data_IF_913770858369
#
_entry.id   IF_913770858369
#
_cell.length_a   1.000
_cell.length_b   1.000
_cell.length_c   1.000
_cell.angle_alpha   90.00
_cell.angle_beta   90.00
_cell.angle_gamma   90.00
#
_symmetry.space_group_name_H-M   'P 1'
#
loop_
_entity.id
_entity.type
_entity.pdbx_description
1 polymer ?
#
# COMPACT_ATOMS: atom_id res chain seq x y z
N UNK A 1 8.20 -9.64 17.98
CA UNK A 1 8.90 -8.78 17.34
C UNK A 1 10.12 -9.55 16.62
N UNK A 2 9.99 -8.63 15.27
CA UNK A 2 10.70 -9.49 14.11
C UNK A 2 11.68 -8.40 13.93
N UNK A 3 13.07 -8.56 14.12
CA UNK A 3 13.90 -7.98 13.39
C UNK A 3 15.31 -8.41 12.05
N UNK A 4 15.42 -7.61 11.16
CA UNK A 4 15.79 -7.63 9.98
C UNK A 4 16.95 -6.53 9.97
N UNK A 5 17.97 -7.29 9.79
CA UNK A 5 19.78 -5.95 9.74
C UNK A 5 20.64 -6.11 8.84
N UNK A 6 20.84 -4.68 7.82
CA UNK A 6 21.75 -5.47 6.92
C UNK A 6 21.65 -6.21 6.24
N UNK A 7 20.04 -6.72 5.92
CA UNK A 7 19.80 -8.06 5.05
C UNK A 7 19.87 -7.61 3.80
N UNK A 8 21.18 -8.48 3.03
CA UNK A 8 21.68 -8.31 1.72
C UNK A 8 21.43 -10.10 0.86
N UNK A 9 21.50 -10.02 -0.59
CA UNK A 9 21.51 -11.23 -1.08
C UNK A 9 21.90 -10.57 -2.67
N UNK A 10 23.00 -11.39 -3.02
CA UNK A 10 23.27 -10.63 -4.69
C UNK A 10 23.05 -12.03 -5.74
N UNK A 11 22.17 -11.37 -6.37
CA UNK A 11 22.14 -12.07 -8.00
C UNK A 11 22.72 -11.89 -9.25
N UNK A 12 23.33 -12.50 -9.86
CA UNK A 12 23.85 -11.96 -11.39
C UNK A 12 23.21 -10.79 -12.09
N UNK A 13 21.71 -10.06 -11.82
CA UNK A 13 21.33 -9.30 -12.22
C UNK A 13 20.80 -8.79 -11.50
N UNK A 14 20.70 -8.39 -10.32
CA UNK A 14 20.22 -8.02 -9.22
C UNK A 14 20.62 -7.96 -7.34
N UNK A 15 20.78 -6.72 -7.39
CA UNK A 15 21.35 -6.63 -5.85
C UNK A 15 19.94 -6.34 -5.06
N UNK A 16 19.91 -7.40 -3.76
CA UNK A 16 18.98 -7.03 -2.55
C UNK A 16 19.67 -6.81 -1.72
N UNK A 17 19.23 -5.67 -1.04
CA UNK A 17 19.55 -5.13 -0.21
C UNK A 17 20.77 -3.67 0.20
N UNK A 18 21.39 -3.16 0.90
CA UNK A 18 20.81 -3.46 2.33
C UNK A 18 19.06 -3.49 2.96
N UNK A 19 18.66 -4.20 3.52
CA UNK A 19 17.28 -3.94 3.80
C UNK A 19 17.82 -3.88 6.05
N UNK A 20 17.28 -2.84 6.52
CA UNK A 20 16.93 -2.52 7.69
C UNK A 20 15.48 -2.41 7.74
N UNK A 21 14.73 -3.90 8.94
CA UNK A 21 13.23 -3.51 8.96
C UNK A 21 13.16 -4.27 10.72
N UNK A 22 11.97 -3.71 11.35
CA UNK A 22 11.47 -3.89 12.92
C UNK A 22 10.20 -4.28 12.76
N UNK A 23 9.18 -5.22 12.92
CA UNK A 23 8.02 -5.07 12.86
C UNK A 23 7.55 -6.01 14.60
N UNK A 24 7.28 -5.74 15.20
CA UNK A 24 6.27 -5.40 16.44
C UNK A 24 5.31 -6.63 15.78
N UNK A 25 4.48 -6.60 17.45
CA UNK A 25 3.12 -7.28 16.99
C UNK A 25 1.84 -6.49 16.40
N UNK A 26 2.22 -6.13 14.87
CA UNK A 26 1.32 -5.41 14.09
C UNK A 26 1.74 -6.09 12.73
N UNK A 27 0.58 -5.80 12.01
CA UNK A 27 0.63 -5.80 10.44
C UNK A 27 1.99 -4.56 9.73
N UNK A 28 2.43 -5.37 9.17
CA UNK A 28 3.24 -4.49 8.03
C UNK A 28 3.00 -4.86 6.63
N UNK A 29 2.40 -4.20 6.27
CA UNK A 29 1.95 -3.93 4.50
C UNK A 29 3.13 -3.91 3.52
N UNK A 30 3.89 -4.53 2.88
CA UNK A 30 4.77 -4.20 2.04
C UNK A 30 4.00 -3.84 0.48
N UNK A 31 4.54 -2.74 0.08
CA UNK A 31 4.00 -2.66 -1.29
C UNK A 31 5.46 -2.31 -2.49
N UNK A 32 4.81 -2.80 -3.04
CA UNK A 32 6.55 -2.20 -4.67
C UNK A 32 5.76 -2.74 -5.70
N UNK A 33 6.73 -2.22 -6.84
CA UNK A 33 6.60 -2.67 -8.19
C UNK A 33 6.87 -4.08 -8.31
N UNK A 34 6.45 -5.01 -9.51
CA UNK A 34 7.02 -6.64 -9.66
C UNK A 34 8.36 -6.07 -10.03
N UNK A 35 9.01 -7.82 -9.59
CA UNK A 35 10.09 -7.70 -9.25
C UNK A 35 10.86 -7.04 -8.73
N UNK A 36 10.96 -5.82 -7.75
CA UNK A 36 11.26 -5.00 -6.85
C UNK A 36 11.83 -5.87 -5.50
N UNK A 37 11.53 -7.27 -5.38
CA UNK A 37 12.66 -8.11 -4.26
C UNK A 37 11.73 -8.20 -2.82
N UNK A 38 9.94 -8.27 -3.12
CA UNK A 38 9.08 -8.42 -1.88
C UNK A 38 9.34 -9.87 -1.56
N UNK A 39 8.66 -10.92 -2.54
CA UNK A 39 9.36 -12.13 -2.57
C UNK A 39 10.59 -12.65 -2.40
N UNK A 40 11.47 -12.48 -2.33
CA UNK A 40 12.99 -12.11 -1.91
C UNK A 40 13.08 -11.76 -0.46
N UNK A 41 12.25 -11.31 -0.47
CA UNK A 41 12.55 -10.35 1.42
C UNK A 41 12.00 -11.50 1.97
N UNK A 42 10.60 -12.29 1.74
CA UNK A 42 9.93 -12.99 2.91
C UNK A 42 10.57 -14.00 2.38
N UNK A 43 11.52 -14.96 1.50
CA UNK A 43 12.31 -16.22 1.41
C UNK A 43 13.53 -16.21 2.51
N UNK A 44 14.02 -14.75 2.68
CA UNK A 44 15.30 -15.35 3.17
C UNK A 44 14.54 -15.10 4.57
N UNK A 45 13.27 -14.23 5.35
CA UNK A 45 12.69 -14.50 6.47
C UNK A 45 12.42 -16.03 6.87
N UNK A 46 12.14 -16.29 5.77
CA UNK A 46 11.21 -17.81 5.84
C UNK A 46 12.53 -18.47 5.90
N UNK A 47 13.79 -18.80 5.19
CA UNK A 47 14.78 -19.24 5.26
C UNK A 47 14.68 -20.38 4.29
N UNK A 48 14.19 -19.70 2.89
CA UNK A 48 14.20 -20.58 2.02
C UNK A 48 14.98 -20.30 1.29
N UNK A 49 15.92 -19.15 1.19
CA UNK A 49 16.98 -18.60 1.03
C UNK A 49 17.86 -18.29 1.93
N UNK A 50 19.19 -18.34 1.62
CA UNK A 50 20.41 -17.76 2.57
C UNK A 50 20.29 -16.25 2.16
N UNK A 51 21.17 -15.62 3.24
CA UNK A 51 21.29 -14.15 2.92
C UNK A 51 22.97 -14.23 2.54
N UNK A 52 23.04 -13.21 1.97
CA UNK A 52 24.82 -13.15 1.55
C UNK A 52 25.11 -12.52 2.66
N UNK A 53 24.53 -11.75 3.97
CA UNK A 53 24.86 -10.82 4.58
C UNK A 53 23.87 -9.92 5.56
N UNK A 54 24.24 -9.43 6.63
CA UNK A 54 22.76 -9.30 7.69
C UNK A 54 22.50 -10.29 8.34
N UNK A 55 21.60 -10.14 9.07
CA UNK A 55 20.75 -10.90 10.48
C UNK A 55 19.54 -10.85 10.83
N UNK A 56 18.68 -12.05 10.73
CA UNK A 56 17.27 -12.24 10.67
C UNK A 56 17.24 -12.55 12.35
N UNK A 57 15.80 -11.78 12.85
CA UNK A 57 16.32 -12.42 14.68
C UNK A 57 14.20 -12.19 15.03
N UNK A 58 13.85 -13.29 15.90
CA UNK A 58 12.47 -13.24 15.77
C UNK A 58 12.37 -13.72 17.66
N UNK A 59 11.68 -12.70 18.26
CA UNK A 59 11.37 -13.02 19.49
C UNK A 59 12.68 -12.96 20.31
N UNK A 60 13.98 -12.21 19.51
CA UNK A 60 15.42 -12.45 20.07
C UNK A 60 16.22 -13.31 20.62
N UNK A 61 15.55 -14.12 19.34
CA UNK A 61 16.24 -14.86 18.50
C UNK A 61 16.43 -14.98 17.41
N UNK A 62 18.04 -15.75 16.83
CA UNK A 62 18.61 -15.33 15.65
C UNK A 62 17.77 -16.77 14.94
N UNK A 63 17.37 -15.90 13.76
CA UNK A 63 16.94 -17.24 12.60
C UNK A 63 17.85 -17.60 11.07
N UNK A 64 18.80 -17.40 11.77
CA UNK A 64 20.20 -17.52 10.84
C UNK A 64 20.97 -19.12 10.84
N UNK A 65 21.06 -20.16 10.05
CA UNK A 65 21.51 -20.95 9.69
C UNK A 65 20.32 -21.86 10.94
N UNK A 66 19.12 -21.60 11.36
CA UNK A 66 18.18 -22.60 11.86
C UNK A 66 17.39 -22.83 10.53
N UNK A 67 16.96 -24.46 10.34
CA UNK A 67 16.17 -25.04 9.14
C UNK A 67 14.55 -24.85 9.85
N UNK A 68 14.40 -24.45 8.15
CA UNK A 68 12.80 -23.93 7.85
C UNK A 68 11.52 -24.33 9.00
N UNK A 69 11.43 -25.50 9.11
CA UNK A 69 10.81 -26.25 10.60
C UNK A 69 11.06 -25.90 12.19
N UNK A 70 12.64 -25.27 12.39
CA UNK A 70 12.84 -24.41 13.41
C UNK A 70 12.08 -23.21 13.56
N UNK A 71 12.22 -22.51 12.24
CA UNK A 71 11.97 -20.71 12.02
C UNK A 71 9.90 -20.66 12.87
N UNK A 72 9.62 -21.81 12.98
CA UNK A 72 8.31 -21.31 13.57
C UNK A 72 7.44 -20.14 12.58
N UNK A 73 7.46 -20.22 11.24
CA UNK A 73 7.07 -19.18 10.35
C UNK A 73 6.22 -19.58 9.44
N UNK A 74 4.84 -18.98 9.63
CA UNK A 74 3.90 -19.09 8.61
C UNK A 74 4.19 -18.60 7.64
N UNK A 75 3.95 -19.42 6.21
CA UNK A 75 4.43 -18.73 4.98
C UNK A 75 3.01 -19.12 4.20
N UNK A 76 2.76 -17.84 3.24
CA UNK A 76 1.91 -18.51 2.12
C UNK A 76 2.42 -17.72 1.02
N UNK A 77 2.65 -18.63 0.47
CA UNK A 77 3.12 -18.62 -1.11
C UNK A 77 1.94 -17.95 -2.41
N UNK A 78 2.14 -17.37 -3.33
CA UNK A 78 1.04 -16.94 -4.56
C UNK A 78 0.63 -18.32 -5.05
N UNK A 79 0.88 -18.57 -5.33
CA UNK A 79 0.62 -20.16 -5.91
C UNK A 79 0.00 -21.05 -4.86
N UNK A 80 -0.29 -20.59 -3.70
CA UNK A 80 -0.97 -21.38 -2.43
C UNK A 80 -0.48 -23.05 -2.01
N UNK A 81 0.50 -23.24 -3.10
CA UNK A 81 1.54 -24.39 -2.42
C UNK A 81 0.63 -25.99 -1.59
N UNK A 82 -0.17 -26.13 -2.04
CA UNK A 82 -1.51 -27.09 -1.39
C UNK A 82 -0.47 -28.52 -1.93
N UNK A 83 -1.00 -29.70 -1.13
CA UNK A 83 -0.97 -30.69 -1.34
C UNK A 83 -1.74 -31.42 -2.29
N UNK A 84 -1.25 -32.30 -3.35
CA UNK A 84 -2.31 -32.02 -4.40
C UNK A 84 -3.26 -33.27 -3.89
N UNK A 85 -2.20 -34.50 -3.48
CA UNK A 85 -3.04 -35.59 -3.25
C UNK A 85 -3.90 -36.10 -2.09
N UNK A 86 -3.88 -34.92 -1.50
CA UNK A 86 -4.79 -34.43 0.00
C UNK A 86 -5.69 -33.33 0.11
N UNK A 87 -6.78 -33.89 0.47
CA UNK A 87 -8.25 -33.13 0.72
C UNK A 87 -7.72 -31.38 0.93
N UNK A 88 -8.83 -30.43 1.21
CA UNK A 88 -8.72 -29.14 1.71
C UNK A 88 -8.43 -29.48 3.16
N UNK A 89 -9.56 -30.23 3.65
CA UNK A 89 -9.03 -30.47 5.40
C UNK A 89 -7.98 -31.12 6.15
N UNK A 90 -7.32 -31.83 4.95
CA UNK A 90 -6.40 -32.55 5.15
C UNK A 90 -4.76 -31.57 4.72
N UNK A 91 -5.30 -31.08 3.94
CA UNK A 91 -3.65 -30.17 3.78
C UNK A 91 -3.91 -28.79 4.98
N UNK A 92 -5.33 -28.32 5.92
CA UNK A 92 -5.41 -27.50 6.40
C UNK A 92 -4.74 -28.32 8.02
N UNK A 93 -5.23 -29.83 8.05
CA UNK A 93 -4.87 -30.69 9.14
C UNK A 93 -3.21 -31.04 9.66
N UNK A 94 -2.73 -30.91 8.13
CA UNK A 94 -1.53 -31.66 8.11
C UNK A 94 -0.97 -30.18 9.03
N UNK A 95 -0.77 -29.04 9.13
CA UNK A 95 -0.16 -27.96 10.10
C UNK A 95 -0.90 -27.63 11.31
N UNK A 96 -1.99 -28.04 11.61
CA UNK A 96 -2.78 -28.01 12.84
C UNK A 96 -2.17 -28.71 13.98
N UNK A 97 -1.98 -27.66 14.72
CA UNK A 97 -1.55 -27.85 16.00
C UNK A 97 -2.74 -28.63 17.18
N UNK A 98 -4.19 -28.12 16.62
CA UNK A 98 -5.24 -28.39 17.20
C UNK A 98 -6.52 -28.27 15.81
N UNK A 99 -6.96 -29.96 15.92
CA UNK A 99 -8.29 -30.16 15.02
C UNK A 99 -9.39 -29.07 14.97
N UNK A 100 -9.54 -28.20 16.02
CA UNK A 100 -10.55 -27.07 16.03
C UNK A 100 -10.65 -26.24 15.53
N UNK A 101 -8.98 -25.70 14.92
CA UNK A 101 -8.57 -24.81 14.06
C UNK A 101 -9.17 -24.99 12.90
N UNK A 102 -9.23 -26.11 12.47
CA UNK A 102 -9.52 -26.41 11.08
C UNK A 102 -11.20 -25.56 11.06
N UNK A 103 -11.79 -26.14 11.84
CA UNK A 103 -13.35 -25.53 11.24
C UNK A 103 -13.56 -23.79 11.88
N UNK A 104 -12.31 -23.52 12.56
CA UNK A 104 -12.93 -21.91 12.78
C UNK A 104 -11.69 -21.61 11.50
N UNK A 105 -10.91 -21.82 10.72
CA UNK A 105 -10.88 -20.92 9.91
C UNK A 105 -11.24 -21.68 9.03
N UNK A 106 -11.62 -22.78 8.49
CA UNK A 106 -12.88 -23.25 7.27
C UNK A 106 -13.88 -22.22 7.44
N UNK A 107 -14.01 -21.77 8.85
CA UNK A 107 -15.30 -21.16 8.62
C UNK A 107 -14.94 -19.42 8.15
N UNK A 108 -14.00 -18.80 8.66
CA UNK A 108 -13.35 -17.59 8.72
C UNK A 108 -13.05 -17.44 7.43
N UNK A 109 -12.60 -18.29 6.41
CA UNK A 109 -12.22 -18.31 5.25
C UNK A 109 -12.80 -18.67 3.87
N UNK A 110 -14.14 -18.85 4.58
CA UNK A 110 -15.88 -19.19 3.76
C UNK A 110 -14.91 -21.13 2.78
N UNK A 111 -14.20 -21.40 3.23
CA UNK A 111 -13.95 -22.93 2.54
C UNK A 111 -14.69 -24.41 2.97
N UNK A 112 -15.84 -23.88 3.97
CA UNK A 112 -16.40 -25.34 5.28
C UNK A 112 -16.75 -26.13 4.15
N UNK A 113 -17.03 -25.93 2.58
CA UNK A 113 -18.46 -26.31 1.46
C UNK A 113 -17.28 -27.57 0.83
N UNK A 114 -15.87 -27.27 0.63
CA UNK A 114 -14.47 -27.75 -0.03
C UNK A 114 -13.95 -28.52 0.94
N UNK A 115 -14.13 -28.46 2.12
CA UNK A 115 -13.74 -29.40 2.59
C UNK A 115 -12.82 -30.60 2.26
N UNK A 116 -13.54 -31.22 2.01
CA UNK A 116 -13.12 -32.75 1.81
C UNK A 116 -13.02 -32.79 -0.29
N UNK A 117 -12.59 -31.65 -0.72
CA UNK A 117 -12.39 -31.64 -2.16
C UNK A 117 -10.64 -31.32 -2.14
N UNK A 118 -10.24 -32.19 -3.13
CA UNK A 118 -8.59 -32.07 -3.53
C UNK A 118 -8.48 -30.97 -4.37
N UNK A 119 -7.71 -30.23 -4.53
CA UNK A 119 -6.93 -28.86 -4.88
C UNK A 119 -7.19 -28.73 -6.38
N UNK A 120 -6.88 -29.70 -7.12
CA UNK A 120 -6.90 -29.76 -8.68
C UNK A 120 -8.81 -29.63 -8.88
N UNK A 121 -9.41 -29.74 -8.04
CA UNK A 121 -10.70 -29.77 -8.09
C UNK A 121 -11.46 -28.23 -8.04
N UNK A 122 -10.79 -27.56 -7.09
CA UNK A 122 -10.58 -26.39 -6.35
C UNK A 122 -10.46 -25.31 -7.22
N UNK A 123 -11.41 -24.03 -7.36
CA UNK A 123 -11.02 -22.71 -7.93
C UNK A 123 -9.95 -21.89 -7.43
N UNK A 124 -8.92 -21.06 -7.68
CA UNK A 124 -7.65 -21.08 -7.87
C UNK A 124 -7.96 -20.04 -6.50
N UNK A 125 -8.72 -18.78 -5.98
CA UNK A 125 -9.33 -18.39 -4.84
C UNK A 125 -9.47 -19.84 -3.93
N UNK A 126 -10.24 -20.73 -3.71
CA UNK A 126 -10.62 -21.83 -2.91
C UNK A 126 -9.60 -22.10 -2.45
N UNK A 127 -7.85 -22.44 -3.70
CA UNK A 127 -7.47 -23.05 -3.17
C UNK A 127 -6.10 -21.95 -2.26
N UNK A 128 -6.19 -20.91 -3.04
CA UNK A 128 -5.65 -19.62 -2.11
C UNK A 128 -6.19 -19.84 -0.35
N UNK A 129 -7.09 -19.88 -0.51
CA UNK A 129 -7.37 -19.29 1.34
C UNK A 129 -7.50 -21.33 2.08
N UNK A 130 -7.28 -22.45 0.97
CA UNK A 130 -7.22 -23.42 2.02
C UNK A 130 -5.53 -23.28 2.83
N UNK A 131 -4.65 -22.58 1.79
CA UNK A 131 -3.17 -22.01 1.64
C UNK A 131 -3.09 -21.21 3.03
N UNK A 132 -4.06 -20.54 3.29
CA UNK A 132 -3.69 -19.35 4.37
C UNK A 132 -4.91 -19.84 5.85
N UNK A 133 -5.76 -21.07 5.59
CA UNK A 133 -6.47 -21.70 6.52
C UNK A 133 -5.00 -22.47 7.58
N UNK A 134 -4.20 -23.22 6.26
CA UNK A 134 -3.19 -24.65 6.70
C UNK A 134 -2.33 -23.27 7.93
N UNK A 135 -1.70 -22.38 7.13
CA UNK A 135 -1.23 -21.69 7.60
C UNK A 135 -1.19 -20.90 8.82
N UNK A 136 -2.32 -20.39 9.28
CA UNK A 136 -2.95 -19.72 10.21
C UNK A 136 -2.73 -21.35 11.60
N UNK A 137 -3.39 -22.15 10.96
CA UNK A 137 -3.82 -23.58 11.86
C UNK A 137 -2.60 -24.22 12.16
N UNK A 138 -0.69 -23.65 11.85
CA UNK A 138 -0.07 -24.12 11.98
C UNK A 138 0.56 -23.38 13.39
N UNK A 139 -0.22 -22.21 14.07
CA UNK A 139 0.18 -21.41 15.09
C UNK A 139 1.58 -20.79 14.54
N UNK A 140 1.57 -20.09 13.80
CA UNK A 140 3.39 -19.39 13.31
C UNK A 140 3.69 -18.24 14.74
N UNK A 141 4.62 -18.29 15.17
CA UNK A 141 5.10 -16.73 15.90
C UNK A 141 5.38 -15.75 14.94
N UNK A 142 5.36 -15.81 13.80
CA UNK A 142 5.36 -14.82 12.58
C UNK A 142 4.86 -15.95 11.46
N UNK A 143 3.99 -14.36 11.00
CA UNK A 143 3.08 -14.74 9.55
C UNK A 143 3.60 -13.61 8.41
N UNK A 144 4.18 -14.64 7.11
CA UNK A 144 4.50 -14.09 6.04
C UNK A 144 3.47 -14.34 5.06
N UNK A 145 3.01 -13.34 4.29
CA UNK A 145 1.74 -13.50 3.39
C UNK A 145 2.40 -12.96 1.94
N UNK A 146 2.20 -13.33 1.00
CA UNK A 146 2.46 -13.13 -0.30
C UNK A 146 1.29 -13.19 -1.22
N UNK A 147 1.02 -11.96 -1.26
CA UNK A 147 -0.44 -11.63 -2.53
C UNK A 147 -1.47 -12.74 -1.97
N UNK A 148 -1.72 -13.02 -0.63
CA UNK A 148 -2.89 -14.13 -0.38
C UNK A 148 -4.12 -13.88 -0.56
N UNK A 149 -4.50 -12.57 -1.17
CA UNK A 149 -5.91 -12.22 -2.19
C UNK A 149 -5.91 -11.96 -3.66
N UNK A 150 -4.77 -12.18 -4.04
CA UNK A 150 -5.11 -11.62 -5.20
C UNK A 150 -5.63 -12.13 -6.32
N UNK A 151 -5.54 -13.38 -6.35
CA UNK A 151 -6.62 -14.57 -7.06
C UNK A 151 -7.78 -14.54 -6.93
N UNK A 152 -8.50 -13.50 -6.11
CA UNK A 152 -10.05 -13.55 -5.20
C UNK A 152 -11.11 -12.27 -6.37
N UNK A 153 -11.77 -12.43 -6.14
CA UNK A 153 -13.11 -12.19 -7.01
C UNK A 153 -13.14 -10.70 -5.98
N UNK A 154 -13.56 -9.36 -7.04
CA UNK A 154 -13.91 -7.99 -5.87
C UNK A 154 -14.55 -8.39 -4.67
N UNK A 155 -15.87 -8.64 -4.72
CA UNK A 155 -16.63 -9.18 -3.36
C UNK A 155 -15.81 -9.71 -2.49
N UNK A 156 -15.59 -11.01 -2.81
CA UNK A 156 -15.05 -11.86 -1.73
C UNK A 156 -13.57 -11.39 -1.39
N UNK A 157 -12.64 -10.95 -2.12
CA UNK A 157 -11.52 -10.06 -1.31
C UNK A 157 -12.05 -8.88 -0.47
N UNK A 158 -13.09 -8.28 -0.76
CA UNK A 158 -13.11 -6.99 0.10
C UNK A 158 -13.62 -7.46 1.50
N UNK A 159 -14.81 -8.72 1.65
CA UNK A 159 -15.26 -9.49 2.90
C UNK A 159 -13.94 -9.78 3.49
N UNK A 160 -12.91 -10.74 2.96
CA UNK A 160 -11.92 -11.40 3.23
C UNK A 160 -11.08 -10.25 4.18
N UNK A 161 -10.92 -9.02 3.45
CA UNK A 161 -9.80 -8.37 3.74
C UNK A 161 -10.43 -7.63 5.26
N UNK A 162 -11.78 -7.58 5.47
CA UNK A 162 -12.06 -6.74 6.66
C UNK A 162 -12.16 -8.48 7.65
N UNK A 163 -12.31 -9.44 7.70
CA UNK A 163 -11.84 -10.45 8.40
C UNK A 163 -10.52 -10.61 8.72
N UNK A 164 -9.61 -10.46 8.06
CA UNK A 164 -8.22 -10.49 8.14
C UNK A 164 -7.81 -9.57 8.93
N UNK A 165 -8.59 -8.38 8.63
CA UNK A 165 -7.97 -7.38 9.41
C UNK A 165 -8.55 -7.68 11.35
N UNK A 166 -9.43 -7.64 11.30
CA UNK A 166 -10.16 -8.65 12.40
C UNK A 166 -9.49 -9.60 13.29
N UNK A 167 -9.02 -10.72 12.16
CA UNK A 167 -7.92 -11.63 12.72
C UNK A 167 -6.71 -10.99 13.27
N UNK A 168 -5.92 -10.17 12.62
CA UNK A 168 -4.67 -10.12 12.65
C UNK A 168 -4.99 -8.89 13.63
N UNK A 169 -5.42 -8.71 14.07
CA UNK A 169 -5.45 -7.52 15.22
C UNK A 169 -5.88 -8.19 16.53
N UNK A 170 -6.19 -9.58 16.33
CA UNK A 170 -6.44 -10.56 17.81
C UNK A 170 -4.92 -11.39 17.62
N UNK A 171 -4.33 -11.28 16.47
CA UNK A 171 -2.93 -11.97 16.65
C UNK A 171 -1.71 -10.76 17.02
N UNK A 172 -1.07 -11.67 18.26
CA UNK A 172 -0.28 -10.82 18.92
C UNK A 172 1.32 -11.37 18.21
N UNK A 173 1.18 -11.24 17.24
CA UNK A 173 2.61 -11.73 16.46
C UNK A 173 2.94 -11.00 14.76
N UNK A 174 4.28 -10.78 14.75
CA UNK A 174 4.35 -9.71 13.22
C UNK A 174 4.21 -10.68 12.28
N UNK A 175 3.17 -9.82 11.76
CA UNK A 175 2.71 -10.11 10.14
C UNK A 175 3.40 -9.11 9.19
N UNK A 176 3.73 -9.78 7.87
CA UNK A 176 4.80 -8.98 6.77
C UNK A 176 3.28 -9.56 5.57
N UNK A 177 2.55 -8.54 5.25
CA UNK A 177 1.62 -8.87 4.22
C UNK A 177 1.90 -8.28 3.05
N UNK A 178 2.55 -8.67 1.98
CA UNK A 178 2.63 -8.33 0.47
C UNK A 178 1.89 -8.41 -0.32
N UNK A 179 1.59 -7.31 -0.71
CA UNK A 179 0.23 -6.73 -1.82
C UNK A 179 1.16 -5.67 -3.32
N UNK A 180 0.57 -5.88 -4.41
CA UNK A 180 0.73 -4.87 -5.29
C UNK A 180 -0.84 -3.83 -4.97
N UNK A 181 -1.89 -4.03 -4.20
CA UNK A 181 -2.95 -3.90 -3.69
C UNK A 181 -3.00 -2.57 -2.90
N UNK A 182 -2.84 -1.50 -2.91
CA UNK A 182 -2.66 0.11 -2.57
C UNK A 182 -4.07 0.22 -1.51
N UNK A 183 -4.97 0.03 -1.88
CA UNK A 183 -6.21 -0.62 -0.93
C UNK A 183 -6.41 -1.34 -0.34
N UNK A 184 -5.56 -2.45 -0.28
CA UNK A 184 -5.33 -3.85 0.44
C UNK A 184 -4.37 -3.37 1.62
N UNK A 185 -3.44 -2.98 0.91
CA UNK A 185 -2.08 -2.69 2.23
C UNK A 185 -2.73 -1.38 3.18
N UNK A 186 -3.40 0.08 3.05
CA UNK A 186 -3.77 0.38 3.69
C UNK A 186 -4.94 0.08 4.77
N UNK A 187 -5.74 -0.59 4.19
CA UNK A 187 -7.04 -1.80 5.09
C UNK A 187 -6.28 -2.51 5.83
N UNK A 188 -5.27 -3.11 5.76
CA UNK A 188 -4.48 -4.62 6.82
C UNK A 188 -3.34 -3.49 7.10
N UNK A 189 -2.90 -2.77 7.12
CA UNK A 189 -1.34 -2.63 7.16
C UNK A 189 -1.74 -1.59 8.29
N UNK A 190 -0.99 -1.77 9.91
CA UNK A 190 -0.70 -0.71 10.59
C UNK A 190 0.74 0.46 10.39
N UNK A 191 1.38 -0.32 9.43
CA UNK A 191 2.46 0.56 8.69
C UNK A 191 2.93 -0.44 7.13
N UNK A 192 3.17 0.50 6.95
CA UNK A 192 3.35 0.24 5.09
C UNK A 192 4.87 0.81 4.89
N UNK A 193 5.48 -0.19 3.84
CA UNK A 193 6.78 -0.16 3.58
C UNK A 193 6.49 -0.08 1.91
N UNK A 194 7.31 1.29 1.48
CA UNK A 194 7.34 1.25 0.11
C UNK A 194 9.12 0.43 -0.25
N UNK A 195 9.02 -0.97 -1.33
CA UNK A 195 10.03 -1.19 -2.09
C UNK A 195 9.87 -1.04 -3.11
N UNK A 196 11.19 -0.96 -3.20
CA UNK A 196 12.02 -0.69 -5.20
C UNK A 196 13.45 -0.95 -4.80
N UNK A 197 13.39 -1.57 -5.76
CA UNK A 197 15.15 -2.23 -6.63
C UNK A 197 15.89 -2.74 -5.23
N UNK A 198 15.19 -4.01 -4.53
CA UNK A 198 15.53 -4.36 -3.18
C UNK A 198 16.00 -3.47 -1.82
N UNK A 199 15.18 -2.36 -1.89
CA UNK A 199 15.43 -1.54 -0.77
C UNK A 199 14.15 -1.51 -0.15
N UNK A 200 14.29 0.05 1.08
CA UNK A 200 12.90 -0.10 1.34
C UNK A 200 13.14 1.65 1.14
N UNK A 201 12.47 2.44 0.12
CA UNK A 201 12.61 3.31 0.16
C UNK A 201 11.84 4.33 1.06
N UNK A 202 10.65 3.72 1.51
CA UNK A 202 10.02 4.58 3.05
C UNK A 202 8.82 3.44 3.64
N UNK A 203 9.13 4.07 5.20
CA UNK A 203 7.93 2.98 5.83
C UNK A 203 7.68 3.82 6.64
N UNK A 204 6.14 3.78 7.25
CA UNK A 204 5.24 4.73 7.87
C UNK A 204 3.87 4.12 7.72
N UNK A 205 2.92 5.32 8.91
CA UNK A 205 1.45 4.54 8.60
C UNK A 205 1.09 4.84 7.53
N UNK A 206 -0.20 3.68 6.91
CA UNK A 206 -0.56 4.09 5.36
C UNK A 206 -1.19 5.66 4.85
N UNK A 207 -1.63 6.25 5.95
CA UNK A 207 -1.44 7.92 5.66
C UNK A 207 -0.63 8.77 5.19
N UNK A 208 0.40 8.03 6.29
CA UNK A 208 1.92 9.16 6.24
C UNK A 208 2.45 8.86 5.03
N UNK A 209 2.88 7.90 4.12
CA UNK A 209 3.26 7.28 2.98
C UNK A 209 2.28 7.83 2.15
N UNK A 210 1.12 8.07 1.73
CA UNK A 210 0.36 8.17 0.69
C UNK A 210 0.48 10.18 0.82
N UNK A 211 0.43 10.45 1.68
CA UNK A 211 -0.02 11.82 2.37
C UNK A 211 1.46 13.10 2.42
N UNK A 212 2.53 12.02 2.79
CA UNK A 212 3.96 12.93 2.54
C UNK A 212 4.91 12.07 2.54
N UNK A 213 4.72 11.26 0.83
CA UNK A 213 6.02 11.06 0.35
C UNK A 213 7.21 11.44 0.40
N UNK A 214 8.27 10.84 0.86
CA UNK A 214 10.02 11.53 1.20
C UNK A 214 10.70 11.38 -0.33
N UNK A 215 10.02 10.70 -1.61
CA UNK A 215 10.35 10.96 -3.07
C UNK A 215 9.31 10.98 -3.79
N UNK A 216 9.61 11.20 -5.47
CA UNK A 216 8.79 11.33 -6.24
C UNK A 216 8.43 10.31 -6.51
N UNK A 217 9.36 9.22 -6.42
CA UNK A 217 8.97 7.42 -6.73
C UNK A 217 7.61 7.51 -5.59
N UNK A 218 8.17 7.62 -4.49
CA UNK A 218 6.95 7.24 -3.66
C UNK A 218 5.78 7.62 -3.82
N UNK A 219 5.90 8.49 -4.02
CA UNK A 219 4.34 9.95 -4.51
C UNK A 219 4.06 9.09 -5.82
N UNK A 220 4.89 9.43 -6.89
CA UNK A 220 4.14 8.40 -8.10
C UNK A 220 2.94 7.24 -7.59
N UNK A 221 3.63 6.32 -7.37
CA UNK A 221 3.86 5.24 -6.74
C UNK A 221 2.44 4.85 -6.05
N UNK A 222 2.14 5.88 -5.21
CA UNK A 222 0.90 6.03 -4.11
C UNK A 222 -0.09 7.01 -4.60
N UNK A 223 -0.16 7.27 -5.98
CA UNK A 223 -1.54 7.99 -6.63
C UNK A 223 -0.94 9.43 -6.66
N UNK A 224 0.23 9.99 -5.87
CA UNK A 224 -0.17 11.04 -6.14
C UNK A 224 0.81 11.74 -7.77
N UNK A 225 0.13 12.35 -8.46
CA UNK A 225 -0.07 12.68 -9.88
C UNK A 225 0.33 14.27 -10.02
N UNK A 226 0.17 15.39 -9.33
CA UNK A 226 0.36 15.97 -9.00
C UNK A 226 1.52 16.66 -8.49
N UNK A 227 2.62 16.52 -8.89
CA UNK A 227 3.66 16.65 -8.71
C UNK A 227 4.26 17.75 -9.76
N UNK A 228 5.23 19.32 -8.91
CA UNK A 228 5.57 20.10 -9.79
C UNK A 228 6.72 20.58 -8.99
N UNK A 229 7.75 20.96 -10.47
CA UNK A 229 8.47 21.56 -9.56
C UNK A 229 8.51 23.41 -9.17
N UNK A 230 9.05 23.36 -8.20
CA UNK A 230 8.77 24.82 -6.65
C UNK A 230 9.88 25.47 -6.77
N UNK A 231 9.90 26.52 -6.64
CA UNK A 231 10.96 27.43 -6.07
C UNK A 231 10.49 28.11 -5.01
N UNK A 232 10.60 28.01 -3.94
CA UNK A 232 10.50 28.62 -2.05
C UNK A 232 11.13 30.22 -2.62
N UNK A 233 9.65 30.62 -2.66
CA UNK A 233 9.91 32.54 -2.36
C UNK A 233 9.92 32.98 -1.15
N UNK A 234 9.50 32.55 0.19
CA UNK A 234 9.66 33.25 1.11
C UNK A 234 9.04 32.11 2.01
N UNK A 235 9.56 31.86 3.14
CA UNK A 235 8.99 31.24 4.70
C UNK A 235 8.70 32.57 5.59
N UNK A 236 7.58 32.23 6.34
CA UNK A 236 6.62 32.73 6.59
C UNK A 236 7.11 31.74 8.33
N UNK A 237 6.39 32.20 9.36
CA UNK A 237 6.11 31.46 10.77
C UNK A 237 5.46 30.48 10.31
N UNK A 238 4.17 30.09 10.04
CA UNK A 238 3.45 28.75 9.85
C UNK A 238 2.85 28.23 7.91
N UNK A 239 3.65 29.35 7.00
CA UNK A 239 3.51 29.14 6.03
C UNK A 239 4.86 29.50 4.65
N UNK A 240 5.01 28.87 4.06
CA UNK A 240 5.75 28.84 3.14
C UNK A 240 5.42 29.37 1.05
N UNK A 241 5.53 30.29 0.90
CA UNK A 241 4.82 30.72 -0.47
C UNK A 241 6.18 29.92 -1.48
N UNK A 242 5.21 29.66 -2.65
CA UNK A 242 6.01 28.10 -3.50
C UNK A 242 5.85 29.25 -4.62
N UNK A 243 6.10 29.18 -5.51
CA UNK A 243 6.40 29.63 -7.09
C UNK A 243 6.43 28.52 -8.04
N UNK A 244 5.45 28.05 -8.93
CA UNK A 244 5.14 27.05 -9.75
C UNK A 244 4.79 27.75 -10.82
N UNK A 245 6.23 27.68 -11.90
CA UNK A 245 5.93 28.42 -13.26
C UNK A 245 5.22 30.14 -12.80
N UNK A 246 4.13 30.51 -13.18
CA UNK A 246 3.80 31.77 -12.98
C UNK A 246 2.65 31.95 -11.83
N UNK A 247 2.40 31.08 -11.30
CA UNK A 247 1.17 30.59 -10.53
C UNK A 247 2.31 30.89 -8.60
N UNK A 248 1.38 31.44 -7.93
CA UNK A 248 1.97 31.38 -6.61
C UNK A 248 1.05 30.70 -5.77
N UNK A 249 1.45 29.48 -4.88
CA UNK A 249 0.89 28.87 -3.96
C UNK A 249 1.60 28.81 -2.35
N UNK A 250 0.18 28.80 -1.47
CA UNK A 250 0.86 28.70 -0.07
C UNK A 250 0.65 27.39 0.13
N UNK A 251 1.71 26.91 1.39
CA UNK A 251 1.44 25.76 2.04
C UNK A 251 2.25 25.52 3.47
N UNK A 252 2.01 24.66 4.15
CA UNK A 252 2.21 24.95 5.76
C UNK A 252 3.11 23.94 5.87
N UNK A 253 3.61 23.68 5.01
CA UNK A 253 4.70 22.54 4.93
C UNK A 253 6.41 24.21 5.26
N UNK A 254 7.42 23.43 5.80
CA UNK A 254 8.53 24.28 6.04
C UNK A 254 9.84 24.10 4.49
N UNK A 255 10.03 25.17 4.32
CA UNK A 255 10.64 25.02 3.18
C UNK A 255 11.90 26.73 3.12
N UNK A 256 12.94 26.23 3.11
CA UNK A 256 13.80 27.26 3.28
C UNK A 256 13.58 28.37 1.91
N UNK A 257 13.90 29.76 1.94
CA UNK A 257 13.68 30.66 0.16
C UNK A 257 14.74 30.63 -0.25
N UNK A 258 14.47 30.60 -1.83
CA UNK A 258 15.44 30.18 -2.43
C UNK A 258 15.58 28.64 -3.03
N UNK A 259 15.10 27.51 -2.41
CA UNK A 259 15.68 26.11 -2.09
C UNK A 259 14.36 26.21 -3.45
N UNK A 260 14.90 24.82 -4.48
CA UNK A 260 14.08 24.41 -5.37
C UNK A 260 13.49 23.05 -4.48
N UNK A 261 12.21 22.63 -4.80
CA UNK A 261 11.29 21.93 -4.10
C UNK A 261 10.43 20.81 -4.95
N UNK A 262 10.07 19.60 -4.70
CA UNK A 262 8.91 19.38 -5.82
C UNK A 262 8.02 19.11 -4.85
N UNK A 263 6.47 20.17 -4.96
CA UNK A 263 5.18 19.96 -4.40
C UNK A 263 4.37 19.06 -5.25
N UNK A 264 4.03 18.04 -3.78
CA UNK A 264 3.24 17.47 -4.41
C UNK A 264 1.88 17.23 -3.57
N UNK A 265 1.03 17.29 -4.70
CA UNK A 265 -0.41 17.18 -3.74
C UNK A 265 -1.54 15.42 -4.37
N UNK A 266 -1.57 15.29 -3.53
CA UNK A 266 -2.94 14.04 -4.02
C UNK A 266 -4.06 14.30 -4.55
N UNK A 267 -4.35 14.01 -5.80
CA UNK A 267 -5.46 14.46 -6.49
C UNK A 267 -6.89 14.04 -5.70
N UNK A 268 -7.36 13.64 -4.39
CA UNK A 268 -8.26 13.80 -3.65
C UNK A 268 -8.44 14.82 -2.81
N UNK A 269 -7.20 15.57 -2.44
CA UNK A 269 -7.14 16.87 -1.99
C UNK A 269 -7.08 18.32 -2.93
N UNK A 270 -7.12 17.90 -3.67
CA UNK A 270 -7.84 19.36 -4.94
C UNK A 270 -9.15 19.12 -4.52
N UNK A 271 -9.72 20.56 -4.17
CA UNK A 271 -11.49 20.58 -4.51
C UNK A 271 -11.32 21.14 -5.57
N UNK A 272 -12.83 20.58 -6.59
CA UNK A 272 -13.10 21.79 -7.56
C UNK A 272 -14.60 21.93 -7.32
N UNK A 273 -15.19 23.21 -7.88
CA UNK A 273 -16.40 24.01 -7.55
C UNK A 273 -16.55 24.34 -8.91
N UNK A 274 -18.10 24.44 -9.70
CA UNK A 274 -18.34 24.92 -10.02
C UNK A 274 -18.48 26.63 -10.02
N UNK A 275 -18.22 27.39 -11.51
CA UNK A 275 -17.76 29.07 -12.04
C UNK A 275 -18.50 29.66 -10.97
N UNK A 276 -19.54 29.70 -11.07
CA UNK A 276 -20.99 30.40 -10.38
C UNK A 276 -20.93 30.18 -8.90
N UNK A 277 -20.14 30.42 -8.19
CA UNK A 277 -20.07 30.32 -6.45
C UNK A 277 -19.79 31.78 -6.40
N UNK A 278 -20.38 32.30 -5.33
CA UNK A 278 -20.47 33.71 -4.95
C UNK A 278 -19.04 34.02 -4.34
N UNK A 279 -18.44 35.55 -4.46
CA UNK A 279 -17.38 36.04 -3.98
C UNK A 279 -17.08 35.89 -2.84
N UNK A 280 -17.33 34.90 -1.98
CA UNK A 280 -16.21 34.93 -0.49
C UNK A 280 -15.80 34.06 -0.30
N UNK A 281 -14.90 33.26 -1.72
CA UNK A 281 -13.58 32.24 -1.27
C UNK A 281 -12.39 32.73 -1.67
N UNK A 282 -12.35 33.80 -0.78
CA UNK A 282 -10.72 33.99 -0.52
C UNK A 282 -9.81 33.05 0.11
N UNK A 283 -10.00 31.81 -0.54
CA UNK A 283 -9.30 30.90 -0.10
C UNK A 283 -7.68 30.65 -0.82
N UNK A 284 -7.37 30.40 -0.41
CA UNK A 284 -5.42 30.60 -0.37
C UNK A 284 -5.38 29.56 -1.35
N UNK A 285 -4.42 29.59 -2.67
CA UNK A 285 -4.20 28.99 -3.81
C UNK A 285 -5.91 28.34 -4.24
N UNK A 286 -6.62 29.27 -4.79
CA UNK A 286 -7.45 29.38 -5.91
C UNK A 286 -7.32 29.66 -7.26
N UNK A 287 -7.52 28.76 -8.00
CA UNK A 287 -7.55 28.99 -9.61
C UNK A 287 -8.34 29.07 -10.09
N UNK A 288 -8.67 29.87 -11.55
CA UNK A 288 -9.59 28.88 -12.27
C UNK A 288 -9.37 28.50 -13.45
N UNK A 289 -9.93 27.44 -14.02
CA UNK A 289 -9.59 26.48 -15.23
C UNK A 289 -10.45 25.57 -16.10
N UNK A 290 -9.81 24.97 -17.36
CA UNK A 290 -10.90 24.78 -18.31
C UNK A 290 -10.79 22.72 -17.76
N UNK A 291 -11.80 22.07 -17.65
CA UNK A 291 -11.71 20.63 -17.93
C UNK A 291 -11.39 19.98 -19.19
N UNK A 292 -9.93 19.55 -19.13
CA UNK A 292 -9.54 18.98 -20.27
C UNK A 292 -9.86 17.78 -20.58
N UNK A 293 -9.89 16.61 -19.68
CA UNK A 293 -10.78 15.57 -19.49
C UNK A 293 -11.50 14.88 -18.44
N UNK A 294 -11.92 14.03 -18.68
CA UNK A 294 -12.24 12.85 -17.52
C UNK A 294 -12.89 11.95 -17.71
N UNK A 295 -12.52 10.84 -16.66
CA UNK A 295 -12.91 9.31 -16.53
C UNK A 295 -13.72 8.61 -15.58
N UNK A 296 -14.57 7.88 -15.96
CA UNK A 296 -15.57 7.27 -14.23
C UNK A 296 -14.52 6.06 -14.08
N UNK A 297 -14.22 6.00 -12.73
CA UNK A 297 -13.20 5.06 -12.41
C UNK A 297 -13.94 4.01 -11.58
N UNK A 298 -15.14 4.56 -11.62
CA UNK A 298 -16.44 3.47 -10.94
C UNK A 298 -16.80 3.91 -9.17
N UNK A 299 -15.03 3.88 -8.51
CA UNK A 299 -15.97 4.58 -7.51
C UNK A 299 -15.47 6.18 -6.96
N UNK A 300 -15.21 6.68 -8.11
CA UNK A 300 -14.85 8.30 -8.14
C UNK A 300 -14.53 8.65 -10.01
N UNK A 301 -15.10 9.67 -10.06
CA UNK A 301 -14.66 10.79 -11.27
C UNK A 301 -13.54 11.02 -11.16
N UNK A 302 -12.06 10.80 -12.19
CA UNK A 302 -10.73 11.33 -11.86
C UNK A 302 -11.19 12.95 -13.38
N UNK A 303 -10.93 14.02 -12.97
CA UNK A 303 -10.32 15.09 -13.59
C UNK A 303 -9.59 15.59 -13.60
N UNK A 304 -9.05 15.96 -15.01
CA UNK A 304 -7.82 16.95 -15.51
C UNK A 304 -8.23 18.29 -15.59
N UNK A 305 -7.67 19.42 -14.83
CA UNK A 305 -8.54 20.62 -15.16
C UNK A 305 -6.72 21.32 -15.50
N UNK A 306 -6.86 22.02 -16.85
CA UNK A 306 -6.05 22.77 -17.33
C UNK A 306 -6.69 24.16 -16.72
N UNK A 307 -5.20 24.76 -15.70
CA UNK A 307 -5.36 25.77 -15.17
C UNK A 307 -5.36 27.43 -16.34
N UNK A 308 -5.99 27.96 -16.07
CA UNK A 308 -6.13 29.30 -17.48
C UNK A 308 -5.07 30.61 -17.49
N UNK A 309 -4.24 30.82 -16.18
CA UNK A 309 -3.22 31.77 -16.36
C UNK A 309 -1.57 30.28 -16.17
N UNK A 310 -1.50 29.44 -16.11
CA UNK A 310 -0.56 28.78 -15.90
C UNK A 310 -0.60 27.81 -16.56
N UNK A 311 0.94 26.95 -17.57
CA UNK A 311 0.52 25.90 -18.23
C UNK A 311 1.03 24.60 -17.14
N UNK A 312 -0.21 24.25 -16.31
CA UNK A 312 -0.21 23.29 -15.17
C UNK A 312 -1.77 22.99 -15.54
N UNK A 313 -1.47 21.32 -15.56
CA UNK A 313 -2.70 20.55 -15.28
C UNK A 313 -2.68 20.07 -13.99
N UNK A 314 -3.98 20.48 -13.42
CA UNK A 314 -3.95 19.81 -11.90
C UNK A 314 -4.69 18.08 -12.24
N UNK A 315 -4.83 17.16 -11.63
CA UNK A 315 -5.62 15.97 -11.60
C UNK A 315 -6.67 16.18 -10.44
N UNK A 316 -7.43 15.85 -10.20
CA UNK A 316 -8.90 15.83 -8.89
C UNK A 316 -9.29 14.54 -8.92
N UNK A 317 -10.05 13.81 -7.86
CA UNK A 317 -10.76 13.17 -8.06
C UNK A 317 -12.13 13.93 -7.22
N UNK A 318 -13.27 12.85 -7.78
CA UNK A 318 -14.63 13.21 -7.24
C UNK A 318 -15.44 12.37 -7.32
N UNK A 319 -16.05 12.41 -6.46
CA UNK A 319 -17.09 11.47 -5.29
C UNK A 319 -18.18 11.13 -6.47
N UNK A 320 -18.67 10.37 -6.75
CA UNK A 320 -20.21 10.13 -7.65
C UNK A 320 -21.44 11.53 -6.83
N UNK A 321 -21.44 10.87 -5.74
CA UNK A 321 -22.30 12.38 -5.32
C UNK A 321 -22.17 13.63 -5.27
N UNK A 322 -21.54 14.05 -6.07
CA UNK A 322 -20.68 15.60 -6.56
C UNK A 322 -21.03 15.87 -7.86
N UNK A 323 -21.36 14.42 -8.58
CA UNK A 323 -21.24 14.50 -9.57
C UNK A 323 -22.23 15.51 -10.41
N UNK A 324 -23.51 15.67 -9.86
CA UNK A 324 -24.66 16.27 -10.12
C UNK A 324 -24.70 17.56 -10.19
N UNK A 325 -23.77 18.31 -9.30
CA UNK A 325 -23.68 19.31 -9.11
C UNK A 325 -22.46 20.30 -9.92
N UNK A 326 -21.60 19.71 -10.40
CA UNK A 326 -20.61 19.96 -11.58
C UNK A 326 -20.65 19.69 -12.79
N UNK A 327 -20.54 20.89 -13.63
CA UNK A 327 -20.22 20.53 -15.13
C UNK A 327 -19.49 20.00 -15.73
N UNK A 328 -19.95 18.44 -15.42
CA UNK A 328 -18.45 17.61 -16.03
C UNK A 328 -18.29 17.33 -17.76
N UNK A 329 -18.32 18.55 -18.20
CA UNK A 329 -18.19 18.10 -19.40
C UNK A 329 -16.75 18.56 -20.28
N UNK A 330 -15.88 18.11 -21.22
CA UNK A 330 -14.64 18.86 -21.79
C UNK A 330 -14.84 20.15 -22.21
N UNK A 331 -13.98 21.08 -21.93
CA UNK A 331 -14.59 22.09 -22.51
C UNK A 331 -14.81 23.03 -20.83
N UNK A 332 -15.80 22.89 -20.28
CA UNK A 332 -16.03 23.42 -19.44
C UNK A 332 -15.16 24.28 -18.39
N UNK A 333 -15.53 25.44 -17.89
CA UNK A 333 -14.89 26.26 -16.89
C UNK A 333 -14.99 25.62 -15.14
N UNK A 334 -14.23 25.65 -14.45
CA UNK A 334 -14.44 25.53 -13.02
C UNK A 334 -13.65 26.27 -12.18
N UNK A 335 -13.82 25.79 -11.10
CA UNK A 335 -12.78 26.33 -9.93
C UNK A 335 -12.04 25.60 -9.41
N UNK A 336 -10.78 25.78 -8.80
CA UNK A 336 -10.30 24.57 -8.50
C UNK A 336 -9.47 25.47 -7.06
N UNK A 337 -8.93 24.73 -6.15
CA UNK A 337 -9.05 25.08 -4.59
C UNK A 337 -7.95 24.05 -4.20
N UNK A 338 -6.68 24.50 -3.71
CA UNK A 338 -5.99 23.24 -3.04
C UNK A 338 -5.61 23.99 -1.14
N UNK A 339 -5.87 23.13 -0.72
CA UNK A 339 -6.01 23.79 0.46
C UNK A 339 -4.55 23.84 1.27
N UNK A 340 -3.87 24.69 2.04
CA UNK A 340 -2.29 24.69 1.99
C UNK A 340 -1.63 23.70 2.69
N UNK A 341 -2.60 22.63 3.42
CA UNK A 341 -2.09 21.49 4.37
C UNK A 341 -2.32 20.26 3.40
N UNK A 342 -2.59 20.75 1.86
CA UNK A 342 -2.92 19.44 1.34
C UNK A 342 -1.49 19.42 0.08
N UNK A 343 -0.27 20.77 0.46
CA UNK A 343 0.42 20.38 -0.39
C UNK A 343 1.58 19.97 0.34
N UNK A 344 2.64 18.83 0.14
CA UNK A 344 3.67 18.04 0.58
C UNK A 344 4.76 18.69 -0.45
N UNK A 345 6.21 19.08 0.89
CA UNK A 345 7.21 19.40 -0.59
C UNK A 345 7.94 18.10 -0.10
N UNK A 346 8.66 17.78 -1.51
CA UNK A 346 9.67 16.84 -1.42
C UNK A 346 10.96 17.48 -1.55
N UNK A 347 12.06 17.08 -1.09
CA UNK A 347 13.23 18.15 -1.11
C UNK A 347 14.14 17.35 -2.09
#
# INVERSE_FOLDING_TARGET
MLEVTSLTKTYDTFDFGPVDLTVDDEVLSILGPSGSGKTTLLSLIAGILDPDGGAISLNGEHLDGRPLQERRTGLVFQDGALFPHMTARENIGYAATDRERIAEFASLLEIADVLDRRPPTLSGGEQQRVALARTLAADPDLLLLDEPLASLDAPIRRRLRRELHTLFTSLEIPVIYVTHDQRTATALGDRTAIFRDGTIEQVGSPMAVINRPTTRFVARFTGNENLFEATVVEQREDTTLLRVSNVRLQATAAAAAGTGVTLCIHPSRVQMHAPSGSDDLHCENTASGTIDQWLNEGDEYRVEVALDDAPITLTTTIRPSSFDQLPLEAGSSVRVTIPPDAIHLIK
#
